data_IF_535709273196
#
_entry.id   IF_535709273196
#
_cell.length_a   1.000
_cell.length_b   1.000
_cell.length_c   1.000
_cell.angle_alpha   90.00
_cell.angle_beta   90.00
_cell.angle_gamma   90.00
#
_symmetry.space_group_name_H-M   'P 1'
#
loop_
_entity.id
_entity.type
_entity.pdbx_description
1 polymer ?
#
# COMPACT_ATOMS: atom_id res chain seq x y z
N UNK A 1 -11.13 -37.87 24.94
CA UNK A 1 -10.13 -38.33 24.85
C UNK A 1 -9.85 -37.47 23.34
N UNK A 2 -9.24 -36.13 23.14
CA UNK A 2 -9.02 -35.35 22.34
C UNK A 2 -7.30 -35.59 21.61
N UNK A 3 -7.26 -36.77 21.10
CA UNK A 3 -5.97 -36.67 20.10
C UNK A 3 -5.44 -35.49 19.66
N UNK A 4 -4.43 -34.51 19.97
CA UNK A 4 -3.76 -33.56 19.85
C UNK A 4 -3.26 -33.61 18.30
N UNK A 5 -3.88 -31.84 17.64
CA UNK A 5 -3.43 -31.91 16.17
C UNK A 5 -1.60 -32.09 15.55
N UNK A 6 -1.02 -32.49 16.68
CA UNK A 6 0.26 -32.65 17.03
C UNK A 6 0.62 -34.19 16.29
N UNK A 7 -0.51 -35.05 16.64
CA UNK A 7 -0.12 -36.82 16.29
C UNK A 7 -0.40 -36.90 14.94
N UNK A 8 -1.19 -36.42 14.56
CA UNK A 8 -1.66 -36.04 12.82
C UNK A 8 -0.68 -35.84 11.65
N UNK A 9 0.35 -35.03 12.36
CA UNK A 9 1.59 -34.38 11.21
C UNK A 9 2.71 -34.96 11.20
N UNK A 10 2.44 -36.41 11.94
CA UNK A 10 3.69 -37.04 11.65
C UNK A 10 4.14 -38.31 10.83
N UNK A 11 2.89 -38.40 10.44
CA UNK A 11 3.10 -39.55 9.12
C UNK A 11 2.76 -38.91 7.48
N UNK A 12 2.86 -38.16 7.80
CA UNK A 12 3.46 -37.27 6.32
C UNK A 12 4.63 -37.13 5.92
N UNK A 13 5.11 -38.04 4.83
CA UNK A 13 6.33 -38.10 4.38
C UNK A 13 6.63 -37.21 3.11
N UNK A 14 6.86 -36.05 3.35
CA UNK A 14 6.90 -35.04 2.20
C UNK A 14 8.50 -34.57 2.57
N UNK A 15 9.20 -34.53 1.60
CA UNK A 15 10.65 -34.20 1.88
C UNK A 15 11.15 -32.51 1.75
N UNK A 16 9.63 -31.98 1.84
CA UNK A 16 9.64 -30.36 1.64
C UNK A 16 9.73 -29.93 2.87
N UNK A 17 9.30 -30.25 4.11
CA UNK A 17 8.62 -29.95 5.49
C UNK A 17 9.88 -30.03 6.73
N UNK A 18 10.80 -30.95 6.45
CA UNK A 18 12.18 -31.21 7.24
C UNK A 18 12.91 -29.87 7.32
N UNK A 19 13.12 -29.05 6.65
CA UNK A 19 14.21 -27.76 5.96
C UNK A 19 14.20 -26.72 6.54
N UNK A 20 12.49 -26.98 7.35
CA UNK A 20 11.88 -25.32 7.74
C UNK A 20 11.79 -25.60 9.11
N UNK A 21 12.06 -27.02 10.02
CA UNK A 21 12.05 -26.93 11.61
C UNK A 21 13.99 -27.30 12.24
N UNK A 22 14.49 -26.87 11.35
CA UNK A 22 16.08 -26.85 12.02
C UNK A 22 16.34 -25.55 11.61
N UNK A 23 16.15 -24.76 10.98
CA UNK A 23 16.25 -23.38 10.60
C UNK A 23 15.93 -22.35 12.10
N UNK A 24 14.71 -22.89 12.88
CA UNK A 24 14.26 -22.24 14.22
C UNK A 24 15.30 -22.39 15.64
N UNK A 25 15.74 -23.60 15.44
CA UNK A 25 16.08 -23.67 16.79
C UNK A 25 17.92 -23.23 17.25
N UNK A 26 18.73 -22.28 16.03
CA UNK A 26 19.64 -21.22 16.25
C UNK A 26 19.78 -20.45 16.37
N UNK A 27 18.66 -19.46 17.13
CA UNK A 27 18.40 -17.62 17.07
C UNK A 27 18.43 -17.91 18.70
N UNK A 28 18.86 -18.54 19.37
CA UNK A 28 18.58 -18.73 21.01
C UNK A 28 19.99 -18.41 21.46
N UNK A 29 21.40 -17.54 21.62
CA UNK A 29 22.06 -17.17 22.66
C UNK A 29 23.14 -16.08 22.18
N UNK A 30 22.55 -14.58 21.86
CA UNK A 30 23.30 -13.79 21.79
C UNK A 30 23.09 -12.60 22.55
N UNK A 31 24.33 -12.63 23.93
CA UNK A 31 23.77 -12.27 24.64
C UNK A 31 24.44 -10.71 24.74
N UNK A 32 23.33 -9.90 24.85
CA UNK A 32 23.52 -8.22 24.82
C UNK A 32 24.10 -7.67 25.50
N UNK A 33 25.49 -6.43 25.42
CA UNK A 33 26.18 -6.35 26.01
C UNK A 33 25.40 -4.65 26.81
N UNK A 34 25.29 -5.04 28.24
CA UNK A 34 24.63 -3.83 28.92
C UNK A 34 25.27 -2.45 28.77
N UNK A 35 24.26 -1.76 28.37
CA UNK A 35 24.55 -0.50 28.34
C UNK A 35 24.61 0.24 29.76
N UNK A 36 25.55 0.74 30.54
CA UNK A 36 25.91 1.19 31.71
C UNK A 36 25.26 3.08 31.20
N UNK A 37 24.28 3.02 31.54
CA UNK A 37 23.63 4.68 31.28
C UNK A 37 25.11 5.85 32.56
N UNK A 38 25.45 6.72 31.99
CA UNK A 38 26.23 7.22 32.50
C UNK A 38 25.38 8.62 32.53
N UNK A 39 24.94 8.71 33.72
CA UNK A 39 24.26 9.89 34.19
C UNK A 39 25.17 10.94 34.34
N UNK A 40 25.46 11.62 33.40
CA UNK A 40 26.36 13.00 33.33
C UNK A 40 24.87 14.18 34.01
N UNK A 41 25.73 14.46 35.41
CA UNK A 41 24.76 15.83 35.83
C UNK A 41 25.04 16.84 34.98
N UNK A 42 24.51 17.17 34.28
CA UNK A 42 24.59 18.53 33.57
C UNK A 42 23.86 19.86 34.28
N UNK A 43 24.49 20.58 35.42
CA UNK A 43 24.29 21.28 35.82
C UNK A 43 22.93 22.15 35.27
N UNK A 44 21.40 22.65 36.09
CA UNK A 44 21.06 23.33 35.35
C UNK A 44 21.74 24.98 35.40
N UNK A 45 22.21 25.58 34.50
CA UNK A 45 22.52 26.88 34.20
C UNK A 45 21.49 27.12 33.69
N UNK A 46 21.00 28.12 34.09
CA UNK A 46 19.77 29.21 33.99
C UNK A 46 20.17 29.75 32.04
N UNK A 47 19.65 29.75 31.41
CA UNK A 47 19.32 30.50 30.45
C UNK A 47 18.16 30.99 30.12
N UNK A 48 17.80 32.42 30.47
CA UNK A 48 16.80 32.93 30.77
C UNK A 48 15.71 33.12 29.03
N UNK A 49 14.46 32.37 29.15
CA UNK A 49 14.07 32.09 28.33
C UNK A 49 13.94 34.00 27.31
N UNK A 50 13.29 33.75 25.96
CA UNK A 50 13.63 35.23 25.37
C UNK A 50 11.82 35.09 26.07
N UNK A 51 11.44 36.79 25.72
CA UNK A 51 10.50 37.37 25.95
C UNK A 51 9.49 36.64 24.92
N UNK A 52 8.31 36.22 25.37
CA UNK A 52 7.62 35.73 24.63
C UNK A 52 7.54 36.85 23.48
N UNK A 53 7.23 36.15 22.11
CA UNK A 53 6.66 37.41 21.25
C UNK A 53 5.34 37.90 21.01
N UNK A 54 5.01 38.79 21.70
CA UNK A 54 3.90 39.44 21.94
C UNK A 54 3.25 39.81 20.82
N UNK A 55 3.95 40.38 20.05
CA UNK A 55 3.27 41.42 19.01
C UNK A 55 4.26 41.42 17.03
N UNK A 56 3.55 40.29 16.47
CA UNK A 56 3.51 40.04 15.59
C UNK A 56 2.16 41.13 14.78
N UNK A 57 2.65 42.43 13.97
CA UNK A 57 1.37 43.39 13.24
C UNK A 57 1.33 42.69 12.25
N UNK A 58 0.31 41.61 12.07
CA UNK A 58 -0.31 41.17 10.65
C UNK A 58 -0.96 40.24 10.96
N UNK A 59 -2.54 39.82 11.70
CA UNK A 59 -3.35 39.01 11.51
C UNK A 59 -3.93 39.44 10.29
N UNK A 60 -3.44 38.35 9.34
CA UNK A 60 -4.42 38.08 7.93
C UNK A 60 -4.95 36.55 8.01
N UNK A 61 -5.12 35.80 9.06
CA UNK A 61 -5.68 35.33 9.25
C UNK A 61 -7.21 34.87 8.61
N UNK A 62 -7.44 34.58 7.61
CA UNK A 62 -9.10 34.60 6.84
C UNK A 62 -8.87 33.50 5.51
N UNK A 63 -8.11 33.77 5.03
CA UNK A 63 -8.55 33.40 3.48
C UNK A 63 -7.28 32.49 2.88
N UNK A 64 -6.38 31.82 3.88
CA UNK A 64 -5.51 31.04 3.35
C UNK A 64 -6.21 29.05 2.93
N UNK A 65 -7.71 29.19 3.29
CA UNK A 65 -7.98 28.02 3.49
C UNK A 65 -9.07 27.54 2.36
N UNK A 66 -8.94 28.94 1.16
CA UNK A 66 -9.71 28.66 -0.01
C UNK A 66 -9.24 28.55 -1.43
N UNK A 67 -7.43 28.85 -1.39
CA UNK A 67 -7.05 28.87 -2.50
C UNK A 67 -6.81 27.56 -2.82
N UNK A 68 -6.10 26.24 -2.19
CA UNK A 68 -5.74 25.27 -2.72
C UNK A 68 -6.54 24.30 -3.19
N UNK A 69 -7.85 24.67 -2.95
CA UNK A 69 -8.75 23.26 -3.54
C UNK A 69 -8.88 23.36 -5.40
N UNK A 70 -8.84 24.40 -5.53
CA UNK A 70 -8.94 24.98 -7.09
C UNK A 70 -7.98 24.21 -8.24
N UNK A 71 -6.58 24.64 -7.81
CA UNK A 71 -5.96 23.91 -8.77
C UNK A 71 -5.37 22.56 -8.79
N UNK A 72 -6.27 22.03 -10.00
CA UNK A 72 -6.27 20.81 -10.71
C UNK A 72 -6.42 19.48 -9.97
N UNK A 73 -7.78 19.50 -9.28
CA UNK A 73 -8.55 18.29 -9.35
C UNK A 73 -8.06 17.46 -10.64
N UNK A 74 -7.23 16.40 -10.86
CA UNK A 74 -6.72 15.43 -12.00
C UNK A 74 -8.26 15.20 -12.43
N UNK A 75 -8.48 15.99 -13.84
CA UNK A 75 -9.73 15.08 -14.15
C UNK A 75 -10.33 14.58 -14.36
N UNK A 76 -11.21 14.01 -13.41
CA UNK A 76 -11.94 13.20 -13.18
C UNK A 76 -12.74 12.65 -14.05
N UNK A 77 -12.66 11.40 -14.93
CA UNK A 77 -13.56 10.67 -15.77
C UNK A 77 -14.50 10.42 -15.42
N UNK A 78 -15.73 10.82 -15.89
CA UNK A 78 -17.22 9.95 -15.59
C UNK A 78 -16.97 8.59 -15.88
N UNK A 79 -16.80 7.18 -15.43
CA UNK A 79 -17.36 6.08 -16.36
C UNK A 79 -18.81 5.33 -16.43
N UNK A 80 -19.46 5.53 -17.85
CA UNK A 80 -20.59 5.30 -17.73
C UNK A 80 -20.07 3.78 -18.60
N UNK A 81 -19.44 3.63 -18.99
CA UNK A 81 -19.16 2.41 -19.83
C UNK A 81 -18.34 1.19 -19.60
N UNK A 82 -17.80 -0.03 -19.18
CA UNK A 82 -16.74 -0.70 -19.61
C UNK A 82 -16.10 -0.42 -20.10
N UNK A 83 -16.42 0.39 -21.59
CA UNK A 83 -15.21 0.36 -22.28
C UNK A 83 -13.97 1.57 -21.99
N UNK A 84 -14.97 2.89 -21.17
CA UNK A 84 -14.75 3.74 -20.38
C UNK A 84 -13.36 3.37 -19.57
N UNK A 85 -13.14 2.56 -18.41
CA UNK A 85 -12.71 1.29 -17.30
C UNK A 85 -11.70 0.82 -18.16
N UNK A 86 -11.79 0.37 -19.17
CA UNK A 86 -11.06 -0.35 -19.96
C UNK A 86 -9.98 0.64 -20.86
N UNK A 87 -10.52 1.82 -21.14
CA UNK A 87 -9.30 2.72 -21.82
C UNK A 87 -8.55 3.61 -20.80
N UNK A 88 -9.10 3.64 -20.05
CA UNK A 88 -8.46 4.15 -18.05
C UNK A 88 -7.27 2.69 -18.18
N UNK A 89 -7.39 1.83 -17.96
CA UNK A 89 -6.85 0.86 -17.29
C UNK A 89 -5.68 0.11 -18.83
N UNK A 90 -5.74 0.46 -19.70
CA UNK A 90 -4.90 0.45 -20.96
C UNK A 90 -4.04 1.88 -21.33
N UNK A 91 -4.57 2.58 -20.43
CA UNK A 91 -3.41 4.31 -21.23
C UNK A 91 -2.90 3.99 -19.86
N UNK A 92 -2.92 3.58 -18.45
CA UNK A 92 -1.95 3.42 -17.65
C UNK A 92 -1.26 2.15 -18.00
N UNK A 93 -1.38 1.62 -18.50
CA UNK A 93 -0.08 -0.14 -18.74
C UNK A 93 0.45 0.73 -19.76
N UNK A 94 0.25 1.54 -20.92
CA UNK A 94 0.99 1.55 -22.04
C UNK A 94 1.85 2.60 -21.76
N UNK A 95 1.26 3.81 -20.41
CA UNK A 95 2.36 4.90 -19.82
C UNK A 95 3.72 3.86 -19.00
N UNK A 96 3.41 2.64 -18.89
CA UNK A 96 4.09 1.69 -17.98
C UNK A 96 4.93 1.25 -18.78
N UNK A 97 4.94 0.95 -20.26
CA UNK A 97 5.43 0.62 -21.24
C UNK A 97 5.55 -1.23 -21.38
N UNK A 98 4.34 -1.39 -20.40
CA UNK A 98 3.97 -2.70 -20.53
C UNK A 98 3.55 -3.38 -21.36
N UNK A 99 3.18 -4.36 -21.80
CA UNK A 99 2.81 -5.22 -22.88
C UNK A 99 1.61 -6.03 -21.71
N UNK A 100 0.59 -6.60 -22.48
CA UNK A 100 -0.73 -6.96 -22.32
C UNK A 100 -0.22 -7.96 -21.26
N UNK A 101 0.70 -9.19 -21.75
CA UNK A 101 0.96 -10.07 -21.08
C UNK A 101 1.79 -10.25 -19.51
N UNK A 102 3.33 -9.03 -19.62
CA UNK A 102 3.26 -8.64 -18.46
C UNK A 102 2.80 -7.57 -17.23
N UNK A 103 1.94 -6.78 -17.91
CA UNK A 103 0.80 -6.53 -17.14
C UNK A 103 -0.32 -7.17 -16.55
N UNK A 104 -0.73 -8.60 -16.97
CA UNK A 104 -1.45 -9.71 -17.00
C UNK A 104 -0.64 -10.35 -15.35
N UNK A 105 -0.21 -10.55 -15.87
CA UNK A 105 1.21 -11.53 -14.66
C UNK A 105 1.61 -10.81 -13.63
N UNK A 106 1.47 -8.98 -13.74
CA UNK A 106 1.82 -8.05 -12.63
C UNK A 106 0.25 -8.28 -11.93
N UNK A 107 -0.67 -8.28 -12.43
CA UNK A 107 -1.83 -8.40 -11.97
C UNK A 107 -2.51 -9.39 -11.67
N UNK A 108 -1.88 -10.98 -11.54
CA UNK A 108 -1.88 -11.99 -11.34
C UNK A 108 -3.39 -12.63 -12.34
N UNK A 109 -3.73 -12.31 -13.64
CA UNK A 109 -4.77 -12.80 -14.41
C UNK A 109 -4.43 -12.99 -15.48
N UNK A 110 -4.86 -13.85 -16.13
CA UNK A 110 -4.52 -14.18 -17.81
C UNK A 110 -4.72 -13.10 -19.00
N UNK A 111 -3.87 -13.10 -19.67
CA UNK A 111 -3.18 -12.19 -20.98
C UNK A 111 -4.78 -11.65 -21.20
N UNK A 112 -5.63 -13.38 -21.89
CA UNK A 112 -7.04 -12.89 -22.42
C UNK A 112 -8.08 -11.92 -21.37
N UNK A 113 -7.93 -11.78 -20.45
CA UNK A 113 -8.30 -11.10 -19.56
C UNK A 113 -8.30 -9.88 -19.62
N UNK A 114 -7.28 -9.29 -19.51
CA UNK A 114 -6.85 -7.80 -19.82
C UNK A 114 -6.82 -7.23 -21.66
N UNK A 115 -6.80 -7.97 -22.30
CA UNK A 115 -7.89 -7.71 -23.71
C UNK A 115 -9.23 -7.90 -23.29
N UNK A 116 -9.89 -8.64 -23.12
CA UNK A 116 -11.28 -8.14 -22.86
C UNK A 116 -11.45 -6.96 -22.23
N UNK A 117 -10.97 -6.95 -21.17
CA UNK A 117 -11.16 -5.68 -20.41
C UNK A 117 -10.93 -4.36 -20.71
N UNK A 118 -9.54 -4.10 -21.80
CA UNK A 118 -9.18 -2.96 -22.30
C UNK A 118 -10.23 -2.82 -23.61
N UNK A 119 -10.42 -4.13 -24.30
CA UNK A 119 -11.90 -3.93 -25.38
C UNK A 119 -13.61 -3.42 -24.92
N UNK A 120 -13.58 -3.65 -23.26
CA UNK A 120 -14.54 -2.84 -22.84
C UNK A 120 -15.80 -4.37 -22.83
N UNK A 121 -15.13 -5.65 -22.69
CA UNK A 121 -16.07 -6.28 -22.37
C UNK A 121 -17.20 -6.34 -21.38
N UNK A 122 -18.19 -6.38 -21.47
CA UNK A 122 -19.14 -5.98 -20.41
C UNK A 122 -19.72 -7.04 -19.13
N UNK A 123 -19.23 -8.54 -19.87
CA UNK A 123 -19.65 -9.55 -18.65
C UNK A 123 -18.20 -10.63 -18.04
N UNK A 124 -17.16 -9.21 -17.84
CA UNK A 124 -16.46 -9.57 -17.12
C UNK A 124 -16.63 -9.56 -15.59
N UNK A 125 -15.92 -10.75 -15.01
CA UNK A 125 -16.18 -10.24 -13.16
C UNK A 125 -15.55 -9.40 -12.38
N UNK A 126 -16.63 -8.40 -12.52
CA UNK A 126 -16.24 -7.12 -11.00
C UNK A 126 -15.19 -7.20 -10.10
N UNK A 127 -14.92 -8.53 -9.02
CA UNK A 127 -13.79 -8.48 -8.84
C UNK A 127 -12.37 -8.75 -9.20
N UNK A 128 -12.15 -9.38 -10.50
CA UNK A 128 -11.28 -9.37 -11.27
C UNK A 128 -10.89 -8.31 -11.64
N UNK A 129 -11.88 -7.22 -12.37
CA UNK A 129 -11.84 -5.82 -12.80
C UNK A 129 -11.18 -5.10 -11.68
N UNK A 130 -11.94 -5.10 -10.61
CA UNK A 130 -11.09 -4.32 -9.43
C UNK A 130 -9.14 -4.43 -8.48
N UNK A 131 -9.21 -6.15 -8.88
CA UNK A 131 -7.67 -6.48 -9.01
C UNK A 131 -6.85 -5.61 -10.13
N UNK A 132 -7.40 -5.62 -11.42
CA UNK A 132 -6.85 -4.85 -12.47
C UNK A 132 -6.72 -3.58 -12.23
N UNK A 133 -7.40 -3.02 -11.83
CA UNK A 133 -7.74 -1.60 -11.48
C UNK A 133 -6.25 -1.27 -10.66
N UNK A 134 -6.40 -1.99 -9.19
CA UNK A 134 -5.39 -1.79 -8.44
C UNK A 134 -4.20 -1.85 -8.99
N UNK A 135 -4.17 -2.87 -9.57
CA UNK A 135 -2.53 -3.09 -10.53
C UNK A 135 -2.19 -1.79 -11.53
N UNK A 136 -3.18 -1.19 -12.23
CA UNK A 136 -2.89 -0.10 -12.83
C UNK A 136 -2.80 1.06 -11.78
N UNK A 137 -2.62 0.95 -10.94
CA UNK A 137 -2.94 2.41 -10.32
C UNK A 137 -4.06 3.09 -9.91
N UNK A 138 -4.74 2.63 -10.28
CA UNK A 138 -6.03 3.11 -10.27
C UNK A 138 -7.20 3.00 -9.21
N UNK A 139 -7.61 3.99 -8.69
CA UNK A 139 -8.94 3.74 -7.77
C UNK A 139 -9.61 4.39 -7.96
N UNK A 140 -11.16 3.45 -7.11
CA UNK A 140 -12.26 3.63 -7.96
C UNK A 140 -13.37 3.89 -6.67
N UNK A 141 -13.78 4.94 -6.73
CA UNK A 141 -14.77 6.12 -5.60
C UNK A 141 -15.77 5.97 -6.26
N UNK A 142 -16.98 5.74 -5.78
CA UNK A 142 -18.78 6.08 -6.02
C UNK A 142 -19.07 6.90 -5.33
N UNK A 143 -19.70 7.56 -5.68
CA UNK A 143 -20.42 8.98 -5.64
C UNK A 143 -21.69 9.23 -5.66
N UNK A 144 -22.64 9.80 -5.36
CA UNK A 144 -24.14 9.91 -5.32
C UNK A 144 -24.00 10.76 -6.59
N UNK A 145 -24.90 10.78 -7.32
CA UNK A 145 -25.43 11.20 -8.78
C UNK A 145 -25.79 12.75 -8.68
#
# INVERSE_FOLDING_TARGET
>A
MSKSLTDTLKNIDIPSVRVATETLKAATSVKLPELKMQSSNIGAQQLGFPKPLSHLPGEQHSERTKARTEGKRREATEIVSPGDLGSIVRTAREARKLSQQEFADLAGVGRRFISELENGKATLEFQRVLKVAHAAGISIFAQPR
#
